data_IF_116844083719
#
_entry.id   IF_116844083719
#
_cell.length_a   1.000
_cell.length_b   1.000
_cell.length_c   1.000
_cell.angle_alpha   90.00
_cell.angle_beta   90.00
_cell.angle_gamma   90.00
#
_symmetry.space_group_name_H-M   'P 1'
#
loop_
_entity.id
_entity.type
_entity.pdbx_description
1 polymer ?
#
# COMPACT_ATOMS: atom_id res chain seq x y z
N UNK A 1 11.67 -81.85 6.66
CA UNK A 1 11.88 -82.64 5.88
C UNK A 1 13.83 -82.98 6.01
N UNK A 2 14.00 -83.80 6.68
CA UNK A 2 15.68 -83.79 7.08
C UNK A 2 15.90 -84.23 5.73
N UNK A 3 16.78 -83.17 4.56
CA UNK A 3 17.77 -83.83 3.83
C UNK A 3 18.63 -85.22 3.90
N UNK A 4 18.40 -86.30 3.37
CA UNK A 4 19.54 -87.52 3.65
C UNK A 4 20.74 -87.24 2.45
N UNK A 5 22.13 -86.62 3.11
CA UNK A 5 23.20 -86.49 2.31
C UNK A 5 23.15 -87.70 1.80
N UNK A 6 23.05 -87.16 0.42
CA UNK A 6 23.76 -88.59 -0.40
C UNK A 6 24.79 -88.55 -0.61
N UNK A 7 25.65 -88.45 0.15
CA UNK A 7 26.91 -88.39 0.01
C UNK A 7 27.51 -90.06 0.17
N UNK A 8 28.28 -90.31 -0.98
CA UNK A 8 28.64 -91.81 -1.00
C UNK A 8 29.78 -92.17 -0.16
N UNK A 9 29.55 -92.67 1.03
CA UNK A 9 29.92 -93.21 2.48
C UNK A 9 30.56 -94.11 1.62
N UNK A 10 31.48 -94.29 1.25
CA UNK A 10 32.67 -95.24 0.65
C UNK A 10 34.20 -95.10 1.29
N UNK A 11 34.04 -96.01 2.00
CA UNK A 11 35.66 -95.36 3.01
C UNK A 11 36.85 -95.42 1.83
N UNK A 12 37.64 -95.34 1.98
CA UNK A 12 38.77 -94.77 0.52
C UNK A 12 40.12 -95.74 1.71
N UNK A 13 40.48 -96.07 0.99
CA UNK A 13 42.02 -97.19 0.86
C UNK A 13 42.88 -96.22 0.43
N UNK A 14 44.04 -95.94 1.05
CA UNK A 14 45.08 -94.66 0.19
C UNK A 14 45.75 -95.55 -0.56
N UNK A 15 46.19 -96.67 -1.17
CA UNK A 15 46.45 -97.44 -1.66
C UNK A 15 46.00 -97.67 -2.98
N UNK A 16 45.09 -97.22 -3.41
CA UNK A 16 44.49 -97.99 -4.65
C UNK A 16 44.36 -96.79 -5.79
N UNK A 17 44.61 -96.93 -6.92
CA UNK A 17 43.73 -96.10 -7.98
C UNK A 17 42.85 -96.06 -8.49
N UNK A 18 41.98 -96.25 -7.34
CA UNK A 18 40.00 -96.18 -7.51
C UNK A 18 39.68 -94.51 -7.74
N UNK A 19 39.65 -94.23 -8.71
CA UNK A 19 38.50 -93.30 -9.55
C UNK A 19 37.09 -93.08 -9.48
N UNK A 20 36.49 -92.37 -8.18
CA UNK A 20 34.96 -92.80 -7.74
C UNK A 20 34.27 -91.55 -8.57
N UNK A 21 33.61 -91.85 -9.75
CA UNK A 21 33.01 -90.57 -10.55
C UNK A 21 31.54 -91.15 -9.99
N UNK A 22 30.75 -89.80 -10.53
CA UNK A 22 29.60 -89.33 -9.81
C UNK A 22 28.17 -90.08 -11.28
N UNK A 23 27.27 -90.72 -10.56
CA UNK A 23 26.18 -91.05 -12.05
C UNK A 23 25.81 -90.17 -12.79
N UNK A 24 25.17 -90.27 -14.57
CA UNK A 24 24.83 -89.15 -14.50
C UNK A 24 23.71 -88.90 -14.33
N UNK A 25 22.70 -89.45 -13.69
CA UNK A 25 21.46 -89.50 -13.49
C UNK A 25 21.42 -88.37 -11.62
N UNK A 26 22.12 -88.82 -10.64
CA UNK A 26 22.82 -87.75 -9.72
C UNK A 26 23.39 -86.27 -10.46
N UNK A 27 24.22 -86.25 -11.32
CA UNK A 27 24.36 -84.77 -11.83
C UNK A 27 23.19 -83.95 -12.40
N UNK A 28 22.41 -84.86 -12.66
CA UNK A 28 21.01 -84.12 -13.77
C UNK A 28 20.02 -83.79 -12.41
N UNK A 29 20.14 -84.73 -11.35
CA UNK A 29 18.89 -84.28 -10.23
C UNK A 29 19.89 -83.38 -9.65
N UNK A 30 21.24 -83.19 -9.06
CA UNK A 30 21.95 -82.34 -8.63
C UNK A 30 22.02 -80.60 -9.23
N UNK A 31 21.77 -80.67 -10.57
CA UNK A 31 21.29 -79.43 -11.29
C UNK A 31 20.29 -78.98 -11.40
N UNK A 32 18.72 -80.14 -11.82
CA UNK A 32 17.96 -79.73 -11.58
C UNK A 32 17.39 -78.91 -10.41
N UNK A 33 17.62 -79.97 -9.22
CA UNK A 33 17.68 -79.32 -7.62
C UNK A 33 17.95 -77.58 -7.28
N UNK A 34 19.09 -77.38 -8.11
CA UNK A 34 20.04 -76.16 -8.43
C UNK A 34 19.52 -75.00 -8.73
N UNK A 35 18.23 -75.44 -10.12
CA UNK A 35 17.98 -74.38 -11.11
C UNK A 35 16.41 -74.30 -10.34
N UNK A 36 15.59 -75.36 -9.43
CA UNK A 36 14.75 -75.09 -8.87
C UNK A 36 15.18 -74.00 -7.30
N UNK A 37 15.90 -74.28 -7.01
CA UNK A 37 16.35 -73.63 -6.11
C UNK A 37 16.78 -71.97 -6.22
N UNK A 38 17.35 -71.97 -7.27
CA UNK A 38 17.94 -70.94 -7.97
C UNK A 38 16.32 -69.95 -8.25
N UNK A 39 15.56 -70.18 -9.18
CA UNK A 39 14.19 -69.84 -9.58
C UNK A 39 13.26 -69.38 -8.34
N UNK A 40 13.58 -70.25 -6.91
CA UNK A 40 12.87 -70.06 -5.82
C UNK A 40 13.50 -68.92 -5.35
N UNK A 41 14.63 -68.55 -5.45
CA UNK A 41 15.73 -67.99 -4.54
C UNK A 41 15.37 -66.34 -5.40
N UNK A 42 15.66 -65.00 -4.52
CA UNK A 42 15.92 -63.80 -4.59
C UNK A 42 17.14 -63.05 -4.77
N UNK A 43 17.82 -64.06 -4.59
CA UNK A 43 19.25 -63.83 -4.60
C UNK A 43 20.08 -63.07 -5.55
N UNK A 44 20.07 -62.51 -6.40
CA UNK A 44 20.41 -61.37 -7.32
C UNK A 44 20.42 -59.97 -6.72
N UNK A 45 22.08 -59.24 -7.14
CA UNK A 45 22.15 -58.44 -6.51
C UNK A 45 21.06 -57.50 -7.77
N UNK A 46 21.05 -55.99 -6.71
CA UNK A 46 20.33 -54.99 -6.61
C UNK A 46 20.57 -54.08 -7.54
N UNK A 47 19.37 -53.71 -8.80
CA UNK A 47 19.61 -52.81 -10.02
C UNK A 47 20.27 -51.72 -9.75
N UNK A 48 21.63 -50.74 -10.27
CA UNK A 48 21.91 -49.85 -10.33
C UNK A 48 22.19 -49.09 -11.79
N UNK A 49 22.34 -48.10 -11.99
CA UNK A 49 21.94 -47.23 -13.05
C UNK A 49 22.45 -47.78 -14.55
N UNK A 50 23.95 -48.17 -13.66
CA UNK A 50 24.33 -49.28 -14.94
C UNK A 50 24.52 -50.67 -14.86
N UNK A 51 23.97 -51.11 -13.83
CA UNK A 51 24.28 -52.74 -13.92
C UNK A 51 22.23 -53.08 -13.93
N UNK A 52 22.23 -54.63 -14.66
CA UNK A 52 20.74 -54.86 -14.08
C UNK A 52 20.90 -55.46 -13.07
N UNK A 53 19.76 -56.03 -12.46
CA UNK A 53 19.32 -56.29 -11.13
C UNK A 53 18.04 -56.32 -10.58
N UNK A 54 17.98 -56.57 -9.43
CA UNK A 54 16.51 -56.20 -8.66
C UNK A 54 15.68 -54.88 -8.47
N UNK A 55 14.70 -54.67 -8.76
CA UNK A 55 14.40 -53.22 -8.32
C UNK A 55 13.35 -52.95 -6.52
N UNK A 56 13.72 -52.50 -6.39
CA UNK A 56 12.75 -52.26 -4.66
C UNK A 56 11.67 -50.54 -5.51
N UNK A 57 10.55 -50.80 -5.11
CA UNK A 57 9.77 -49.61 -5.76
C UNK A 57 8.87 -48.84 -4.05
N UNK A 58 9.14 -47.81 -4.52
CA UNK A 58 8.89 -46.60 -3.36
C UNK A 58 8.03 -45.80 -3.68
N UNK A 59 7.24 -45.49 -2.51
CA UNK A 59 5.97 -44.40 -2.82
C UNK A 59 6.77 -42.98 -2.34
N UNK A 60 7.62 -42.70 -1.83
CA UNK A 60 7.87 -41.62 -1.07
C UNK A 60 8.52 -40.63 -2.01
N UNK A 61 8.37 -39.64 -1.77
CA UNK A 61 8.18 -38.46 -2.69
C UNK A 61 9.56 -37.69 -2.22
N UNK A 62 9.91 -37.78 -0.72
CA UNK A 62 12.12 -37.08 -0.49
C UNK A 62 12.36 -37.89 -0.12
N UNK A 63 12.24 -39.09 -0.89
CA UNK A 63 13.56 -40.29 -0.33
C UNK A 63 14.70 -40.07 -0.90
N UNK A 64 15.85 -40.06 -0.25
CA UNK A 64 17.34 -39.91 -0.49
C UNK A 64 17.89 -41.25 -0.98
N UNK A 65 17.06 -42.39 -1.35
CA UNK A 65 17.33 -44.06 -1.88
C UNK A 65 17.84 -43.69 -3.28
N UNK A 66 19.45 -44.51 -3.67
CA UNK A 66 19.75 -44.45 -5.01
C UNK A 66 19.33 -45.92 -5.41
N UNK A 67 19.12 -46.82 -4.65
CA UNK A 67 18.48 -48.25 -4.83
C UNK A 67 17.07 -48.54 -4.90
N UNK A 68 16.51 -47.67 -5.04
CA UNK A 68 14.88 -47.61 -4.70
C UNK A 68 14.15 -46.76 -6.33
N UNK A 69 13.47 -47.31 -7.19
CA UNK A 69 12.62 -46.66 -8.20
C UNK A 69 11.05 -46.36 -7.60
N UNK A 70 10.81 -44.98 -7.66
CA UNK A 70 9.57 -44.41 -7.45
C UNK A 70 8.44 -44.96 -8.22
N UNK A 71 7.33 -45.00 -7.63
CA UNK A 71 6.32 -45.75 -8.40
C UNK A 71 5.69 -44.48 -9.23
N UNK A 72 4.58 -44.70 -10.03
CA UNK A 72 3.83 -43.99 -10.09
C UNK A 72 2.54 -43.34 -9.15
N UNK A 73 2.49 -43.82 -8.09
CA UNK A 73 2.21 -43.38 -6.87
C UNK A 73 3.44 -42.09 -6.37
N UNK A 74 4.43 -42.23 -6.51
CA UNK A 74 4.90 -41.03 -5.65
C UNK A 74 4.98 -40.03 -6.82
N UNK A 75 5.18 -40.41 -8.28
CA UNK A 75 5.67 -39.35 -9.20
C UNK A 75 4.00 -38.27 -9.23
N UNK A 76 3.07 -39.43 -9.24
CA UNK A 76 2.08 -38.24 -8.88
C UNK A 76 1.47 -37.46 -7.93
N UNK A 77 2.15 -37.79 -6.66
CA UNK A 77 2.22 -37.26 -5.13
C UNK A 77 3.13 -35.88 -5.49
N UNK A 78 4.55 -36.30 -6.06
CA UNK A 78 5.03 -35.17 -6.71
C UNK A 78 4.24 -33.72 -7.53
N UNK A 79 3.89 -34.30 -8.14
CA UNK A 79 3.08 -33.45 -9.81
C UNK A 79 2.17 -32.90 -9.04
N UNK A 80 1.49 -33.26 -8.19
CA UNK A 80 -0.04 -32.55 -7.38
C UNK A 80 0.61 -31.68 -6.72
N UNK A 81 1.56 -31.40 -5.75
CA UNK A 81 2.45 -30.81 -4.72
C UNK A 81 2.99 -30.17 -5.65
N UNK A 82 3.71 -30.09 -6.79
CA UNK A 82 3.96 -28.82 -7.80
C UNK A 82 2.90 -27.90 -8.61
N UNK A 83 1.37 -28.66 -9.23
CA UNK A 83 0.37 -28.27 -9.08
C UNK A 83 0.12 -27.40 -8.15
N UNK A 84 -0.14 -27.48 -6.71
CA UNK A 84 -0.48 -27.42 -5.52
C UNK A 84 0.10 -25.33 -5.71
N UNK A 85 1.16 -25.60 -6.21
CA UNK A 85 2.94 -24.90 -5.66
C UNK A 85 2.08 -24.02 -6.14
N UNK A 86 2.02 -23.74 -7.80
CA UNK A 86 1.68 -22.97 -9.13
C UNK A 86 0.65 -22.93 -8.79
N UNK A 87 -0.71 -23.27 -8.39
CA UNK A 87 -2.09 -22.59 -8.37
C UNK A 87 -2.00 -21.55 -7.03
N UNK A 88 -1.21 -21.84 -5.88
CA UNK A 88 -1.22 -20.80 -5.07
C UNK A 88 -0.44 -19.84 -5.57
N UNK A 89 0.55 -19.51 -6.52
CA UNK A 89 1.41 -18.57 -6.61
C UNK A 89 0.44 -17.78 -7.62
N UNK A 90 -0.25 -18.39 -8.54
CA UNK A 90 -0.84 -17.93 -9.58
C UNK A 90 -2.22 -17.07 -9.04
N UNK A 91 -3.04 -17.46 -8.42
CA UNK A 91 -4.05 -16.83 -7.46
C UNK A 91 -4.07 -16.35 -6.57
N UNK A 92 -2.68 -15.82 -5.84
CA UNK A 92 -2.32 -15.26 -4.84
C UNK A 92 -2.28 -13.27 -5.35
N UNK A 93 -3.25 -12.73 -5.17
CA UNK A 93 -2.65 -11.18 -5.40
C UNK A 93 -2.72 -11.04 -7.02
N UNK A 94 -3.74 -11.45 -7.44
CA UNK A 94 -4.18 -12.10 -8.74
C UNK A 94 -4.33 -10.57 -9.59
N UNK A 95 -3.73 -10.15 -10.50
CA UNK A 95 -4.25 -8.67 -10.92
C UNK A 95 -5.60 -8.49 -11.04
N UNK A 96 -6.23 -9.03 -11.79
CA UNK A 96 -7.39 -8.91 -12.45
C UNK A 96 -8.21 -9.24 -10.95
N UNK A 97 -8.03 -9.68 -9.60
CA UNK A 97 -8.96 -9.90 -8.52
C UNK A 97 -8.65 -8.79 -7.87
N UNK A 98 -7.87 -7.88 -8.11
CA UNK A 98 -7.86 -6.59 -7.32
C UNK A 98 -7.84 -6.52 -5.65
N UNK A 99 -7.19 -8.15 -4.93
CA UNK A 99 -6.68 -7.85 -3.36
C UNK A 99 -8.52 -8.48 -3.08
N UNK A 100 -9.38 -8.85 -4.20
CA UNK A 100 -10.32 -9.62 -3.45
C UNK A 100 -10.11 -11.52 -2.54
N UNK A 101 -9.05 -11.44 -3.27
CA UNK A 101 -8.20 -13.20 -2.12
C UNK A 101 -7.76 -12.19 -1.42
N UNK A 102 -7.53 -11.33 -0.38
CA UNK A 102 -7.06 -10.51 0.51
C UNK A 102 -7.79 -10.86 2.19
N UNK A 103 -7.81 -11.58 2.81
CA UNK A 103 -8.32 -12.51 3.87
C UNK A 103 -8.59 -10.99 5.00
N UNK A 104 -7.83 -10.17 4.94
CA UNK A 104 -8.43 -8.74 6.24
C UNK A 104 -7.54 -7.78 5.55
N UNK A 105 -8.41 -7.04 4.75
CA UNK A 105 -8.07 -6.12 3.76
C UNK A 105 -7.67 -4.92 4.76
N UNK A 106 -7.98 -4.43 5.99
CA UNK A 106 -8.03 -3.57 7.12
C UNK A 106 -6.43 -3.33 7.81
N UNK A 107 -5.99 -4.90 7.75
CA UNK A 107 -4.60 -5.19 8.37
C UNK A 107 -3.87 -5.09 7.45
N UNK A 108 -4.29 -5.96 6.19
CA UNK A 108 -3.08 -5.36 4.80
C UNK A 108 -2.36 -4.05 4.61
N UNK A 109 -3.80 -2.88 4.68
CA UNK A 109 -3.44 -1.41 4.41
C UNK A 109 -2.27 -1.25 5.55
N UNK A 110 -3.35 -1.64 6.83
CA UNK A 110 -1.93 -1.22 8.25
C UNK A 110 -0.56 -1.13 7.55
N UNK A 111 -0.48 -2.94 7.41
CA UNK A 111 0.89 -3.14 7.27
C UNK A 111 1.52 -2.74 6.29
N UNK A 112 0.83 -2.16 5.29
CA UNK A 112 1.97 -1.23 4.37
C UNK A 112 1.68 0.51 4.28
N UNK A 113 1.56 0.66 5.68
CA UNK A 113 1.39 2.15 6.17
C UNK A 113 0.04 2.73 6.15
N UNK A 114 -0.84 2.29 5.34
CA UNK A 114 -1.66 3.02 4.35
C UNK A 114 -3.02 3.21 4.95
N UNK A 115 -3.39 2.60 6.67
CA UNK A 115 -4.22 2.44 7.25
C UNK A 115 -4.74 4.20 7.69
N UNK A 116 -4.26 5.12 7.55
CA UNK A 116 -4.65 6.13 7.65
C UNK A 116 -5.37 7.06 6.65
N UNK A 117 -5.45 6.44 5.47
CA UNK A 117 -6.18 6.90 4.35
C UNK A 117 -5.88 8.04 3.88
N UNK A 118 -4.79 8.70 3.57
CA UNK A 118 -4.72 10.07 2.74
C UNK A 118 -3.28 10.35 2.95
N UNK A 119 -2.56 10.92 1.91
CA UNK A 119 -1.33 11.68 2.02
C UNK A 119 -1.41 12.94 2.78
N UNK A 120 -2.61 13.33 3.17
CA UNK A 120 -3.23 14.87 3.40
C UNK A 120 -3.65 14.52 5.32
N UNK A 121 -3.38 15.10 5.76
CA UNK A 121 -3.51 15.31 8.04
C UNK A 121 -4.79 15.49 7.10
N UNK A 122 -5.72 14.63 8.26
CA UNK A 122 -7.22 15.14 8.50
C UNK A 122 -7.01 16.89 8.96
N UNK A 123 -8.55 17.52 8.76
CA UNK A 123 -8.37 18.54 8.96
C UNK A 123 -7.74 19.54 7.55
N UNK A 124 -6.68 19.46 6.96
CA UNK A 124 -5.96 20.19 6.05
C UNK A 124 -7.39 20.63 5.23
N UNK A 125 -7.33 22.46 4.73
CA UNK A 125 -8.13 22.66 3.70
C UNK A 125 -7.81 22.48 2.76
N UNK A 126 -8.83 21.71 1.68
CA UNK A 126 -8.55 21.31 -0.05
C UNK A 126 -9.24 22.14 -0.75
N UNK A 127 -8.93 23.32 -1.99
CA UNK A 127 -9.47 23.31 -3.11
C UNK A 127 -10.22 22.06 -3.53
N UNK A 128 -11.65 22.63 -3.63
CA UNK A 128 -12.79 21.46 -4.15
C UNK A 128 -12.97 22.15 -5.37
N UNK A 129 -13.58 21.66 -6.60
CA UNK A 129 -13.88 22.36 -7.47
C UNK A 129 -15.20 22.81 -7.80
N UNK A 130 -16.41 21.57 -6.99
CA UNK A 130 -17.75 21.25 -7.10
C UNK A 130 -18.47 21.97 -5.83
N UNK A 131 -19.56 22.55 -6.02
CA UNK A 131 -20.61 22.99 -4.75
C UNK A 131 -20.75 21.64 -3.88
N UNK A 132 -20.37 20.65 -3.87
CA UNK A 132 -20.79 19.64 -3.30
C UNK A 132 -19.60 18.67 -2.78
N UNK A 133 -19.31 18.94 -1.44
CA UNK A 133 -18.18 18.24 -1.04
C UNK A 133 -18.36 16.40 -1.50
N UNK A 134 -17.52 15.87 -1.79
CA UNK A 134 -17.36 14.11 -1.85
C UNK A 134 -17.36 13.38 -0.08
N UNK A 135 -17.90 12.38 -0.21
CA UNK A 135 -18.35 11.48 1.13
C UNK A 135 -17.17 11.55 1.74
N UNK A 136 -17.48 11.98 2.85
CA UNK A 136 -16.11 11.40 3.73
C UNK A 136 -15.49 12.95 4.13
N UNK A 137 -15.93 14.03 3.46
CA UNK A 137 -15.37 15.55 3.71
C UNK A 137 -16.39 16.37 3.98
N UNK A 138 -16.21 17.54 4.56
CA UNK A 138 -17.13 18.60 4.99
C UNK A 138 -16.45 19.92 4.15
N UNK A 139 -17.25 20.86 3.84
CA UNK A 139 -17.46 22.33 3.61
C UNK A 139 -16.65 22.90 4.81
N UNK A 140 -15.56 23.82 4.71
CA UNK A 140 -15.44 25.22 5.31
C UNK A 140 -16.13 26.14 5.20
N UNK A 141 -17.59 26.26 5.79
CA UNK A 141 -18.18 26.97 5.56
C UNK A 141 -18.66 27.97 6.99
N UNK A 142 -18.23 27.27 8.25
CA UNK A 142 -18.59 27.86 9.18
C UNK A 142 -19.34 26.93 10.50
N UNK A 143 -19.57 25.66 10.08
CA UNK A 143 -20.90 24.96 10.63
C UNK A 143 -19.88 24.04 11.41
N UNK A 144 -20.93 23.67 12.76
CA UNK A 144 -20.04 23.12 13.56
C UNK A 144 -20.19 21.32 12.78
N UNK A 145 -19.00 20.96 13.52
CA UNK A 145 -18.99 19.10 13.36
C UNK A 145 -19.11 18.10 14.59
N UNK A 146 -19.63 17.41 14.38
CA UNK A 146 -19.66 16.04 15.60
C UNK A 146 -18.22 15.94 15.89
N UNK A 147 -17.72 15.71 17.55
CA UNK A 147 -16.40 15.63 17.54
C UNK A 147 -16.20 14.33 17.85
N UNK A 148 -17.54 13.64 18.53
CA UNK A 148 -17.47 12.11 18.69
C UNK A 148 -17.37 11.38 17.46
N UNK A 149 -18.02 12.06 16.11
CA UNK A 149 -18.11 11.19 15.02
C UNK A 149 -16.34 11.45 14.25
N UNK A 150 -16.36 12.20 14.71
CA UNK A 150 -14.78 12.59 13.92
C UNK A 150 -13.60 13.50 14.66
N UNK A 151 -12.78 12.38 15.69
CA UNK A 151 -12.16 12.41 16.64
C UNK A 151 -10.60 12.96 16.09
N UNK A 152 -10.53 12.82 14.94
CA UNK A 152 -9.06 13.35 14.35
C UNK A 152 -9.18 14.81 14.01
N UNK A 153 -10.39 14.88 13.19
CA UNK A 153 -10.85 16.73 12.89
C UNK A 153 -11.39 17.19 14.32
N UNK A 154 -11.79 16.86 15.34
CA UNK A 154 -11.49 17.42 16.71
C UNK A 154 -10.12 18.00 17.34
N UNK A 155 -9.18 16.84 17.17
CA UNK A 155 -7.75 17.37 17.45
C UNK A 155 -7.52 18.78 16.30
N UNK A 156 -7.52 18.62 15.24
CA UNK A 156 -7.04 19.98 14.05
C UNK A 156 -7.96 21.34 14.32
N UNK A 157 -9.08 21.02 14.83
CA UNK A 157 -10.15 22.26 15.31
C UNK A 157 -11.02 21.50 16.87
N UNK A 158 -10.27 21.98 17.66
CA UNK A 158 -10.70 22.14 18.60
C UNK A 158 -12.28 22.87 19.38
N UNK A 159 -12.65 23.49 18.66
CA UNK A 159 -13.66 24.50 18.74
C UNK A 159 -14.99 23.53 18.46
N UNK A 160 -14.96 22.46 17.63
CA UNK A 160 -16.07 22.03 16.88
C UNK A 160 -16.40 22.60 15.80
N UNK A 161 -15.99 23.35 15.48
CA UNK A 161 -16.78 24.36 14.48
C UNK A 161 -15.69 24.91 13.69
N UNK A 162 -15.67 24.75 11.87
CA UNK A 162 -15.13 24.85 11.02
C UNK A 162 -14.68 26.08 10.81
N UNK A 163 -13.75 26.87 10.37
CA UNK A 163 -13.74 27.76 9.43
C UNK A 163 -14.22 28.24 8.50
N UNK A 164 -14.93 29.24 8.55
CA UNK A 164 -15.97 29.89 7.17
C UNK A 164 -14.53 30.55 6.20
N UNK A 165 -14.21 29.76 5.07
CA UNK A 165 -12.98 30.57 4.08
C UNK A 165 -14.10 30.64 2.84
N UNK A 166 -15.07 30.88 2.70
CA UNK A 166 -15.92 31.70 1.72
C UNK A 166 -15.31 32.89 1.43
N UNK A 167 -14.83 32.73 0.43
CA UNK A 167 -14.03 34.07 0.36
C UNK A 167 -13.05 34.42 0.68
N UNK A 168 -12.60 33.55 1.43
CA UNK A 168 -10.60 34.11 2.20
C UNK A 168 -9.60 33.65 1.48
N UNK A 169 -8.86 33.92 1.85
CA UNK A 169 -7.25 33.82 1.18
C UNK A 169 -6.82 32.93 2.75
N UNK A 170 -6.11 31.92 2.11
CA UNK A 170 -5.43 30.83 3.42
C UNK A 170 -3.81 31.87 3.23
N UNK A 171 -3.52 32.26 4.82
CA UNK A 171 -1.59 32.59 4.80
C UNK A 171 -1.01 32.19 5.87
N UNK A 172 0.21 31.81 5.74
CA UNK A 172 0.86 31.71 6.94
C UNK A 172 0.60 32.12 8.50
N UNK A 173 0.82 31.59 9.40
CA UNK A 173 1.20 32.41 10.66
C UNK A 173 2.35 32.95 10.49
N UNK A 174 2.27 33.67 11.26
CA UNK A 174 3.78 34.28 11.45
C UNK A 174 5.04 33.65 12.64
N UNK A 175 3.93 32.83 13.48
CA UNK A 175 4.77 32.01 14.09
C UNK A 175 6.37 32.60 15.07
N UNK A 176 6.37 33.44 15.19
CA UNK A 176 7.45 34.54 15.70
C UNK A 176 8.84 34.91 14.85
N UNK A 177 8.30 34.89 13.76
CA UNK A 177 9.17 36.02 12.59
C UNK A 177 9.43 37.11 12.76
N UNK A 178 8.35 37.65 13.56
CA UNK A 178 7.72 39.38 13.85
C UNK A 178 7.44 40.02 12.43
N UNK A 179 7.19 39.26 11.14
CA UNK A 179 6.40 40.07 10.14
C UNK A 179 4.94 40.57 10.64
N UNK A 180 4.17 39.94 11.41
CA UNK A 180 2.67 39.95 11.69
C UNK A 180 2.68 39.10 13.70
N UNK A 181 3.68 39.38 14.20
CA UNK A 181 3.46 39.03 15.78
C UNK A 181 2.48 38.80 16.32
N UNK A 182 1.38 39.86 16.00
CA UNK A 182 0.11 39.75 16.74
C UNK A 182 -1.19 38.59 16.27
N UNK A 183 -0.93 38.23 15.67
CA UNK A 183 -1.59 37.25 14.33
C UNK A 183 -1.51 36.08 15.38
N UNK A 184 -3.08 35.54 15.68
CA UNK A 184 -3.45 34.31 16.01
C UNK A 184 -3.85 32.99 15.15
N UNK A 185 -3.67 31.93 15.06
CA UNK A 185 -3.72 31.17 14.10
C UNK A 185 -5.31 30.86 14.33
N UNK A 186 -5.86 30.40 13.10
CA UNK A 186 -7.71 31.24 12.55
C UNK A 186 -8.30 31.71 12.06
N UNK A 187 -7.69 33.37 12.65
CA UNK A 187 -8.54 34.40 13.30
C UNK A 187 -8.32 35.20 11.75
N UNK A 188 -9.23 35.56 11.26
CA UNK A 188 -10.29 36.98 10.34
C UNK A 188 -8.97 37.96 10.17
N UNK A 189 -8.72 38.43 8.83
CA UNK A 189 -8.42 39.67 8.87
C UNK A 189 -9.00 40.80 8.05
N UNK A 190 -9.07 41.68 8.20
CA UNK A 190 -9.94 42.61 7.00
C UNK A 190 -8.71 43.12 6.41
N UNK A 191 -9.02 43.11 4.78
CA UNK A 191 -8.09 43.71 3.65
C UNK A 191 -7.37 45.05 4.03
N UNK A 192 -6.14 45.10 3.91
CA UNK A 192 -5.25 46.28 4.32
C UNK A 192 -6.08 47.36 3.15
N UNK A 193 -6.75 48.56 3.52
CA UNK A 193 -6.85 50.05 3.14
C UNK A 193 -6.10 50.89 2.33
N UNK A 194 -5.74 50.61 0.74
CA UNK A 194 -4.45 51.37 0.56
C UNK A 194 -5.27 52.84 0.08
N UNK A 195 -4.60 54.40 0.93
CA UNK A 195 -5.00 55.20 0.26
C UNK A 195 -4.13 56.33 -0.56
N UNK A 196 -4.26 56.89 -1.49
CA UNK A 196 -3.65 57.86 -2.13
C UNK A 196 -3.67 59.37 -1.93
N UNK A 197 -2.79 59.76 -1.99
CA UNK A 197 -2.56 60.99 -1.73
C UNK A 197 -3.05 62.06 -3.21
N UNK A 198 -4.14 63.28 -2.51
CA UNK A 198 -4.06 64.46 -3.78
C UNK A 198 -3.90 65.25 -3.21
N UNK A 199 -2.95 66.19 -3.71
CA UNK A 199 -2.32 67.21 -3.69
C UNK A 199 -2.97 68.37 -4.30
N UNK A 200 -3.41 68.10 -5.65
CA UNK A 200 -4.18 69.11 -6.60
C UNK A 200 -2.99 69.75 -7.70
N UNK A 201 -2.06 69.38 -7.29
CA UNK A 201 -0.44 69.37 -8.61
C UNK A 201 -0.51 68.44 -9.53
N UNK A 202 0.19 69.01 -10.47
CA UNK A 202 -0.14 68.08 -11.76
C UNK A 202 0.35 67.13 -12.08
N UNK A 203 -0.68 65.90 -11.83
CA UNK A 203 -0.33 64.82 -11.89
C UNK A 203 -0.64 63.63 -11.02
N UNK A 204 -2.18 63.60 -10.76
CA UNK A 204 -2.65 63.02 -9.70
C UNK A 204 -3.18 61.41 -9.64
N UNK A 205 -2.49 60.38 -8.93
CA UNK A 205 -3.41 59.31 -9.00
C UNK A 205 -4.69 59.37 -8.54
N UNK A 206 -5.93 60.30 -8.81
CA UNK A 206 -6.72 60.39 -8.29
C UNK A 206 -7.66 59.35 -8.93
N UNK A 207 -7.60 58.16 -8.77
CA UNK A 207 -9.19 57.36 -9.17
C UNK A 207 -8.83 55.77 -9.27
N UNK A 208 -8.52 54.90 -8.08
CA UNK A 208 -9.13 53.68 -8.57
C UNK A 208 -10.50 53.85 -7.79
N UNK A 209 -11.75 53.92 -8.12
CA UNK A 209 -12.35 54.14 -7.55
C UNK A 209 -13.93 54.66 -8.20
N UNK A 210 -13.96 55.08 -9.23
CA UNK A 210 -15.01 55.39 -10.23
C UNK A 210 -15.41 54.09 -10.56
N UNK A 211 -16.65 53.69 -11.09
CA UNK A 211 -16.77 52.71 -11.53
C UNK A 211 -16.89 52.91 -13.81
N UNK A 212 -16.61 54.27 -14.14
CA UNK A 212 -16.84 54.76 -14.82
C UNK A 212 -14.85 54.76 -15.28
N UNK A 213 -14.29 54.73 -14.25
CA UNK A 213 -12.88 55.18 -14.71
C UNK A 213 -11.74 54.41 -13.86
N UNK A 214 -12.27 53.12 -13.24
CA UNK A 214 -11.68 52.40 -12.61
C UNK A 214 -12.57 51.49 -12.22
N UNK A 215 -11.05 49.76 -12.11
CA UNK A 215 -11.86 48.38 -11.92
C UNK A 215 -11.72 47.68 -10.29
N UNK A 216 -12.06 48.76 -9.53
CA UNK A 216 -12.24 48.00 -7.77
C UNK A 216 -13.63 47.81 -7.77
N UNK A 217 -13.23 46.96 -6.47
CA UNK A 217 -15.03 46.29 -5.59
C UNK A 217 -15.33 47.08 -4.94
N UNK A 218 -16.65 47.34 -4.41
CA UNK A 218 -17.09 47.97 -3.47
C UNK A 218 -17.15 48.09 -2.09
N UNK A 219 -16.74 49.15 -1.09
CA UNK A 219 -16.43 49.01 0.35
C UNK A 219 -17.36 48.37 1.10
N UNK A 220 -17.44 47.38 2.10
CA UNK A 220 -18.81 47.08 2.75
C UNK A 220 -18.57 48.19 4.33
N UNK A 221 -19.95 47.74 4.71
CA UNK A 221 -19.82 48.91 5.86
C UNK A 221 -19.47 48.85 7.19
N UNK A 222 -18.69 48.06 7.46
CA UNK A 222 -17.71 47.48 8.29
C UNK A 222 -16.45 48.64 8.29
N UNK A 223 -15.94 48.06 7.07
CA UNK A 223 -14.85 49.06 6.41
C UNK A 223 -14.70 50.35 6.16
N UNK A 224 -16.24 50.67 5.97
CA UNK A 224 -16.72 52.11 6.05
C UNK A 224 -16.65 52.89 7.45
N UNK A 225 -17.10 52.29 8.47
CA UNK A 225 -17.26 52.07 9.94
C UNK A 225 -16.10 52.39 10.55
N UNK A 226 -14.97 51.73 9.89
CA UNK A 226 -13.48 51.73 10.64
C UNK A 226 -12.76 52.74 10.36
N UNK A 227 -13.08 53.46 8.86
CA UNK A 227 -12.60 54.81 8.12
C UNK A 227 -13.02 55.43 8.46
N UNK A 228 -14.67 56.07 9.29
CA UNK A 228 -15.51 57.06 8.43
C UNK A 228 -15.17 57.97 9.91
N UNK A 229 -14.77 59.27 9.50
CA UNK A 229 -13.85 60.17 10.39
C UNK A 229 -12.56 60.38 10.67
N UNK A 230 -11.72 58.80 10.11
CA UNK A 230 -10.53 59.12 10.34
C UNK A 230 -9.57 60.04 9.64
N UNK A 231 -9.63 61.27 9.61
CA UNK A 231 -8.72 62.31 8.93
C UNK A 231 -7.11 62.08 8.98
N UNK A 232 -6.35 61.91 7.78
CA UNK A 232 -4.87 61.22 8.32
C UNK A 232 -3.99 62.74 7.65
N UNK A 233 -4.45 63.77 7.27
CA UNK A 233 -4.12 64.96 7.10
C UNK A 233 -4.15 66.01 7.70
N UNK A 234 -3.13 65.64 8.67
CA UNK A 234 -2.55 67.86 9.39
C UNK A 234 -2.48 68.37 8.09
N UNK A 235 -3.21 69.43 8.03
CA UNK A 235 -2.80 70.50 6.58
C UNK A 235 -3.05 71.69 7.94
N UNK A 236 -1.66 72.55 7.54
CA UNK A 236 -2.03 74.12 8.14
C UNK A 236 -1.89 75.05 6.30
N UNK A 237 -3.40 75.61 7.06
CA UNK A 237 -3.53 76.99 5.91
C UNK A 237 -2.59 77.14 4.53
N UNK A 238 -3.22 77.24 3.14
CA UNK A 238 -4.74 77.92 2.96
C UNK A 238 -4.83 77.57 1.77
N UNK A 239 -6.52 77.99 1.42
CA UNK A 239 -6.67 77.59 -0.34
C UNK A 239 -7.05 76.39 -1.05
N UNK A 240 -7.27 75.52 0.19
CA UNK A 240 -7.32 74.11 -0.98
C UNK A 240 -9.33 74.10 -0.58
N UNK A 241 -10.17 74.11 -1.48
CA UNK A 241 -11.21 73.43 -0.94
C UNK A 241 -11.63 72.43 -0.88
N UNK A 242 -11.57 71.80 0.32
CA UNK A 242 -11.92 70.32 0.58
C UNK A 242 -13.22 69.76 0.00
N UNK A 243 -13.06 68.96 -1.22
CA UNK A 243 -13.92 68.38 -1.60
C UNK A 243 -14.28 66.95 -0.78
N UNK A 244 -15.37 66.91 -0.51
CA UNK A 244 -15.63 65.82 -0.03
C UNK A 244 -15.70 64.37 -0.44
N UNK A 245 -14.51 64.15 -1.31
CA UNK A 245 -14.46 63.04 -2.44
C UNK A 245 -13.28 61.73 -2.12
N UNK A 246 -13.65 60.88 -1.92
CA UNK A 246 -13.20 59.94 -1.47
C UNK A 246 -12.29 58.77 -2.45
N UNK A 247 -11.35 58.71 -2.53
CA UNK A 247 -10.93 57.62 -3.51
C UNK A 247 -10.10 56.67 -2.56
N UNK A 248 -10.97 55.10 -2.77
CA UNK A 248 -10.34 54.35 -1.90
C UNK A 248 -10.85 53.32 -2.95
N UNK A 249 -9.82 52.08 -3.62
CA UNK A 249 -10.01 50.81 -3.69
C UNK A 249 -9.86 49.66 -3.32
N UNK A 250 -10.56 48.61 -2.70
CA UNK A 250 -10.29 47.56 -2.17
C UNK A 250 -9.17 46.76 -3.40
N UNK A 251 -8.05 46.37 -3.51
CA UNK A 251 -7.25 45.13 -4.32
C UNK A 251 -7.59 43.91 -4.15
N UNK A 252 -8.18 43.33 -4.70
CA UNK A 252 -8.00 42.33 -4.70
C UNK A 252 -7.43 41.07 -5.30
N UNK A 253 -6.89 40.05 -5.12
CA UNK A 253 -6.18 39.26 -6.16
C UNK A 253 -6.84 38.53 -6.92
N UNK A 254 -7.01 38.42 -8.57
CA UNK A 254 -7.37 38.01 -9.34
C UNK A 254 -7.75 36.34 -9.14
N UNK A 255 -8.66 36.01 -8.74
CA UNK A 255 -8.71 33.93 -8.43
C UNK A 255 -9.95 33.80 -9.18
N UNK A 256 -10.11 32.39 -9.17
CA UNK A 256 -11.03 31.62 -9.26
C UNK A 256 -11.91 30.76 -8.17
N UNK A 257 -12.99 30.74 -8.07
CA UNK A 257 -13.36 30.65 -6.34
C UNK A 257 -13.45 28.28 -6.44
N UNK A 258 -13.08 28.49 -5.54
CA UNK A 258 -13.15 26.56 -5.45
C UNK A 258 -14.02 27.08 -3.87
N UNK A 259 -14.63 25.65 -4.01
CA UNK A 259 -14.81 25.29 -2.27
C UNK A 259 -13.52 24.86 -1.51
N UNK A 260 -13.40 25.20 -0.20
CA UNK A 260 -12.19 24.50 0.97
C UNK A 260 -12.93 23.33 1.76
N UNK A 261 -12.78 22.37 1.31
CA UNK A 261 -13.11 21.16 2.48
C UNK A 261 -12.18 20.65 3.42
N UNK A 262 -12.45 20.17 3.95
CA UNK A 262 -11.49 19.10 4.99
C UNK A 262 -12.09 17.61 5.17
N UNK A 263 -11.26 16.78 4.78
CA UNK A 263 -11.57 15.31 5.46
C UNK A 263 -12.24 15.32 7.00
N UNK A 264 -13.28 14.56 7.12
CA UNK A 264 -13.85 14.39 8.35
C UNK A 264 -13.51 13.30 9.07
N UNK A 265 -12.96 12.01 7.92
CA UNK A 265 -12.36 10.67 8.50
C UNK A 265 -10.99 10.34 7.99
#
# INVERSE_FOLDING_TARGET
MTMQDKKPDAPVSEDSNLVIVTTPEYVKDSIKEAIDQHAASRNHPYATLDDRGFVTLSNDVCSDSETHAATSKAVKSANDLANKANDNADTRLAKDQNGADIPNKEEFVKNLGLAEGSVLPVGVPVPWPTETAPEGWLICNGEPFDKFKYPKLAIAYPSGILPDLRGEFIRGLDNGRGADPSREILTHQEGTIISGFDDNDTGDISSIGEPKYAFGDPMTDTQWANIKGKKWIYWNKGNSDLYDWWAYTSARPRNVAFNYIVRAA
#
